data_IF_323629150767
#
_entry.id   IF_323629150767
#
_cell.length_a   1.000
_cell.length_b   1.000
_cell.length_c   1.000
_cell.angle_alpha   90.00
_cell.angle_beta   90.00
_cell.angle_gamma   90.00
#
_symmetry.space_group_name_H-M   'P 1'
#
loop_
_entity.id
_entity.type
_entity.pdbx_description
1 polymer ?
#
# COMPACT_ATOMS: atom_id res chain seq x y z
N UNK A 1 -3.38 9.81 -10.64
CA UNK A 1 -4.64 10.07 -9.64
C UNK A 1 -5.12 9.36 -8.93
N UNK A 2 -5.11 8.11 -9.16
CA UNK A 2 -5.50 7.01 -8.17
C UNK A 2 -4.06 6.54 -7.56
N UNK A 3 -2.61 6.76 -7.84
CA UNK A 3 -1.90 6.10 -7.26
C UNK A 3 -1.02 7.58 -6.12
N UNK A 4 -1.34 8.48 -6.43
CA UNK A 4 -1.44 9.84 -5.55
C UNK A 4 -2.78 9.60 -4.50
N UNK A 5 -3.44 9.66 -4.62
CA UNK A 5 -4.64 9.36 -3.65
C UNK A 5 -3.82 8.12 -2.69
N UNK A 6 -4.03 6.99 -3.29
CA UNK A 6 -3.21 5.87 -2.62
C UNK A 6 -2.02 6.54 -1.68
N UNK A 7 -0.97 7.48 -2.32
CA UNK A 7 0.21 7.40 -1.78
C UNK A 7 0.00 8.78 -0.42
N UNK A 8 -1.14 9.63 -0.40
CA UNK A 8 -1.66 10.42 0.54
C UNK A 8 -2.31 9.43 1.87
N UNK A 9 -3.31 8.70 1.21
CA UNK A 9 -3.44 7.66 2.46
C UNK A 9 -2.68 6.98 3.22
N UNK A 10 -1.32 6.35 2.20
CA UNK A 10 -0.26 6.16 2.81
C UNK A 10 0.65 6.52 3.85
N UNK A 11 0.60 8.05 3.34
CA UNK A 11 1.65 8.86 3.88
C UNK A 11 0.65 8.95 5.86
N UNK A 12 -0.95 9.41 5.40
CA UNK A 12 -1.07 9.30 6.71
C UNK A 12 -1.69 8.40 7.94
N UNK A 13 -0.99 6.51 7.03
CA UNK A 13 -1.13 5.37 7.94
C UNK A 13 0.23 5.88 8.36
N UNK A 14 1.56 5.79 7.87
CA UNK A 14 2.47 6.29 8.58
C UNK A 14 2.93 6.50 9.56
N UNK A 15 2.27 7.81 9.31
CA UNK A 15 2.01 9.06 10.38
C UNK A 15 1.71 9.04 11.87
N UNK A 16 -0.07 8.23 11.48
CA UNK A 16 -0.44 7.22 12.34
C UNK A 16 0.29 6.49 13.41
N UNK A 17 0.83 5.50 12.53
CA UNK A 17 1.41 4.22 13.20
C UNK A 17 3.32 4.93 13.72
N UNK A 18 3.82 5.58 13.20
CA UNK A 18 4.81 6.38 13.93
C UNK A 18 4.65 7.18 15.25
N UNK A 19 3.43 7.86 15.40
CA UNK A 19 2.75 8.44 16.49
C UNK A 19 2.36 7.05 17.87
N UNK A 20 2.18 6.13 17.00
CA UNK A 20 1.44 5.19 17.75
C UNK A 20 2.95 4.41 18.60
N UNK A 21 4.12 4.09 17.72
CA UNK A 21 5.11 3.23 18.25
C UNK A 21 5.72 4.33 18.99
N UNK A 22 6.11 5.79 18.58
CA UNK A 22 6.04 5.94 20.11
C UNK A 22 5.61 6.63 21.51
N UNK A 23 4.14 6.54 21.15
CA UNK A 23 3.59 6.96 22.37
C UNK A 23 3.40 5.00 23.47
N UNK A 24 3.94 4.27 22.72
CA UNK A 24 3.80 2.46 23.28
C UNK A 24 5.45 2.32 23.23
N UNK A 25 6.18 3.11 23.29
CA UNK A 25 7.73 2.77 23.19
C UNK A 25 7.99 1.87 24.57
N UNK A 26 7.42 1.93 25.56
CA UNK A 26 7.38 1.48 26.78
C UNK A 26 6.14 0.73 27.17
N UNK A 27 5.60 0.57 26.17
CA UNK A 27 4.30 -0.74 26.87
C UNK A 27 4.63 -1.97 26.70
N UNK A 28 4.65 -2.75 27.82
CA UNK A 28 5.08 -4.17 27.93
C UNK A 28 3.88 -4.78 27.26
N UNK A 29 4.12 -5.62 26.42
CA UNK A 29 3.41 -7.17 25.92
C UNK A 29 4.01 -8.10 25.56
N UNK A 30 3.31 -9.31 25.68
CA UNK A 30 3.85 -10.61 25.31
C UNK A 30 4.40 -11.04 23.22
N UNK A 31 5.66 -10.83 23.11
CA UNK A 31 5.61 -11.34 21.93
C UNK A 31 5.49 -12.96 21.49
N UNK A 32 4.67 -13.31 20.58
CA UNK A 32 3.82 -14.32 19.95
C UNK A 32 4.93 -14.91 18.65
N UNK A 33 4.95 -15.79 19.05
CA UNK A 33 5.95 -17.07 17.43
C UNK A 33 4.80 -17.92 17.89
N UNK A 34 4.61 -18.51 16.18
CA UNK A 34 3.40 -19.45 16.33
C UNK A 34 1.94 -19.63 17.10
N UNK A 35 1.75 -17.93 17.15
CA UNK A 35 0.41 -18.06 18.22
C UNK A 35 0.79 -17.98 19.82
N UNK A 36 1.61 -18.43 19.80
CA UNK A 36 2.15 -18.85 21.37
C UNK A 36 2.80 -18.12 22.08
N UNK A 37 2.87 -17.64 23.61
CA UNK A 37 3.87 -16.49 23.81
C UNK A 37 5.02 -17.24 23.89
N UNK A 38 5.34 -15.75 24.00
CA UNK A 38 7.57 -16.05 23.36
C UNK A 38 7.81 -15.06 24.90
N UNK A 39 9.03 -13.92 23.94
CA UNK A 39 9.79 -13.28 25.20
C UNK A 39 8.62 -11.85 24.98
N UNK A 40 8.89 -11.19 26.47
CA UNK A 40 8.41 -9.92 26.65
C UNK A 40 8.97 -8.86 25.41
N UNK A 41 7.87 -7.83 24.83
CA UNK A 41 8.20 -6.86 23.67
C UNK A 41 7.84 -5.96 24.46
N UNK A 42 7.78 -4.95 23.90
CA UNK A 42 7.17 -3.82 23.78
C UNK A 42 5.97 -3.46 22.41
N UNK A 43 4.48 -2.99 23.00
CA UNK A 43 3.87 -2.68 21.64
C UNK A 43 4.42 -1.74 20.57
N UNK A 44 4.80 -0.77 21.24
CA UNK A 44 6.02 0.05 20.15
C UNK A 44 6.43 -0.17 19.03
N UNK A 45 7.83 -1.43 19.85
CA UNK A 45 8.23 -2.30 18.67
C UNK A 45 7.25 -2.94 17.82
N UNK A 46 6.21 -3.19 18.23
CA UNK A 46 5.32 -4.59 17.41
C UNK A 46 4.86 -3.85 16.27
N UNK A 47 4.43 -2.09 16.60
CA UNK A 47 3.97 -1.06 15.64
C UNK A 47 4.62 -0.63 14.74
N UNK A 48 6.15 -0.79 15.23
CA UNK A 48 7.39 -0.17 14.09
C UNK A 48 7.78 -1.50 13.39
N UNK A 49 7.29 -2.47 13.51
CA UNK A 49 7.43 -4.15 13.06
C UNK A 49 6.35 -3.81 11.49
N UNK A 50 4.83 -3.06 12.17
CA UNK A 50 4.20 -2.71 10.56
C UNK A 50 4.56 -1.50 9.71
N UNK A 51 5.15 -0.48 10.51
CA UNK A 51 5.53 0.58 9.92
C UNK A 51 6.70 0.74 9.01
N UNK A 52 7.81 -0.62 9.06
CA UNK A 52 8.78 -0.70 8.06
C UNK A 52 8.44 -0.99 6.92
N UNK A 53 8.02 -2.43 6.35
CA UNK A 53 7.32 -2.65 4.77
C UNK A 53 6.51 -1.59 4.27
N UNK A 54 5.88 -0.71 5.29
CA UNK A 54 4.81 0.79 4.69
C UNK A 54 6.26 1.56 4.15
N UNK A 55 6.78 1.86 4.69
CA UNK A 55 8.01 2.80 4.55
C UNK A 55 8.71 2.42 3.01
N UNK A 56 8.98 0.90 3.17
CA UNK A 56 9.81 0.70 1.53
C UNK A 56 8.41 0.51 0.67
N UNK A 57 7.69 0.23 0.81
CA UNK A 57 6.05 0.09 -0.05
C UNK A 57 5.79 1.60 -0.27
N UNK A 58 6.27 2.66 0.32
CA UNK A 58 6.07 4.21 0.21
C UNK A 58 6.83 4.79 -1.03
N UNK A 59 8.27 4.30 -0.98
CA UNK A 59 9.62 4.26 -1.73
C UNK A 59 9.18 3.90 -2.82
N UNK A 60 8.80 2.47 -3.05
CA UNK A 60 8.58 1.97 -4.42
C UNK A 60 7.35 2.02 -5.09
N UNK A 61 6.36 2.87 -4.59
CA UNK A 61 5.45 3.75 -5.08
C UNK A 61 6.21 4.84 -5.67
N UNK A 62 6.80 6.02 -5.19
CA UNK A 62 7.47 7.23 -5.48
C UNK A 62 8.21 6.54 -6.79
N UNK A 63 9.14 5.90 -6.75
CA UNK A 63 10.15 4.93 -7.71
C UNK A 63 9.26 5.02 -9.12
N UNK A 64 7.95 4.06 -8.52
CA UNK A 64 7.27 3.58 -9.88
C UNK A 64 6.30 4.86 -10.59
N UNK A 65 5.97 5.79 -9.59
CA UNK A 65 5.07 7.23 -10.47
C UNK A 65 5.92 7.67 -11.16
N UNK A 66 7.04 7.60 -10.50
CA UNK A 66 8.73 8.60 -11.56
C UNK A 66 8.87 7.77 -13.16
N UNK A 67 9.21 6.22 -13.20
CA UNK A 67 9.45 5.76 -14.04
C UNK A 67 8.59 4.85 -15.32
N UNK A 68 7.75 4.51 -14.28
CA UNK A 68 6.75 3.33 -14.98
C UNK A 68 5.72 3.98 -15.97
N UNK A 69 5.26 4.71 -15.80
CA UNK A 69 4.31 5.99 -16.49
C UNK A 69 4.51 6.58 -17.34
N UNK A 70 5.24 6.23 -18.80
CA UNK A 70 5.69 6.74 -20.14
C UNK A 70 5.01 6.64 -20.91
N UNK A 71 4.63 7.72 -22.11
CA UNK A 71 3.67 7.53 -23.14
C UNK A 71 3.77 6.09 -23.72
N UNK A 72 2.71 5.78 -24.53
CA UNK A 72 2.65 4.89 -25.34
C UNK A 72 1.80 5.02 -26.47
N UNK A 73 2.44 4.83 -27.63
CA UNK A 73 2.68 5.22 -29.03
C UNK A 73 3.45 4.85 -29.62
N UNK A 74 2.94 3.92 -30.93
CA UNK A 74 4.00 3.02 -31.72
C UNK A 74 3.48 2.64 -33.22
N UNK A 75 2.18 2.62 -33.16
CA UNK A 75 1.79 2.64 -34.48
C UNK A 75 1.63 1.03 -34.77
N UNK A 76 1.19 0.31 -35.76
CA UNK A 76 1.08 -1.25 -36.05
C UNK A 76 1.84 -1.62 -35.96
N UNK A 77 3.12 -1.69 -35.67
CA UNK A 77 4.78 -2.45 -36.11
C UNK A 77 5.58 -1.39 -34.69
N UNK A 78 5.29 -0.36 -34.02
CA UNK A 78 6.16 0.55 -33.18
C UNK A 78 7.33 1.24 -33.85
N UNK A 79 7.05 1.58 -35.30
CA UNK A 79 7.53 2.39 -35.79
C UNK A 79 7.55 3.76 -35.99
N UNK A 80 6.01 3.51 -35.73
CA UNK A 80 5.33 5.22 -36.13
C UNK A 80 5.35 5.18 -37.58
N UNK A 81 5.24 4.26 -38.45
CA UNK A 81 5.66 4.63 -40.23
C UNK A 81 4.67 5.88 -40.72
N UNK A 82 3.23 5.07 -39.97
CA UNK A 82 2.37 5.63 -40.52
C UNK A 82 2.09 7.37 -40.20
N UNK A 83 3.12 7.80 -39.80
CA UNK A 83 3.23 9.36 -39.50
C UNK A 83 4.42 9.71 -39.91
N UNK A 84 5.53 8.90 -40.97
CA UNK A 84 6.54 9.57 -41.53
C UNK A 84 7.22 10.14 -41.11
N UNK A 85 7.83 11.13 -41.08
CA UNK A 85 9.10 11.11 -40.20
C UNK A 85 8.66 12.38 -39.12
N UNK A 86 7.33 12.50 -39.16
CA UNK A 86 6.88 13.37 -37.88
C UNK A 86 6.20 12.40 -36.57
N UNK A 87 6.55 10.86 -36.70
CA UNK A 87 6.09 10.34 -35.88
C UNK A 87 7.11 10.47 -34.37
N UNK A 88 7.96 11.21 -34.29
CA UNK A 88 8.59 11.58 -33.35
C UNK A 88 7.90 12.73 -32.61
N UNK A 89 8.07 13.85 -33.34
CA UNK A 89 7.63 15.03 -32.73
C UNK A 89 6.26 14.70 -32.60
N UNK A 90 5.21 14.15 -32.99
CA UNK A 90 3.85 13.86 -32.40
C UNK A 90 4.22 13.10 -31.01
N UNK A 91 5.01 12.34 -30.87
CA UNK A 91 5.22 11.64 -29.91
C UNK A 91 5.40 12.61 -28.26
N UNK A 92 6.51 13.30 -29.27
CA UNK A 92 6.70 14.25 -28.14
C UNK A 92 5.49 15.56 -27.94
N UNK A 93 5.07 16.13 -28.69
CA UNK A 93 3.73 16.75 -28.43
C UNK A 93 2.74 16.38 -27.53
N UNK A 94 2.36 14.83 -27.70
CA UNK A 94 1.60 13.97 -27.13
C UNK A 94 2.18 14.17 -25.42
N UNK A 95 3.42 13.42 -25.33
CA UNK A 95 3.62 13.47 -24.39
C UNK A 95 3.87 14.77 -23.40
N UNK A 96 4.19 16.03 -23.68
CA UNK A 96 4.02 17.18 -23.34
C UNK A 96 2.41 17.85 -22.66
N UNK A 97 1.25 16.90 -23.84
CA UNK A 97 0.11 17.13 -23.52
C UNK A 97 -0.47 16.80 -22.01
N UNK A 98 0.07 15.42 -22.16
CA UNK A 98 -0.49 14.78 -21.30
C UNK A 98 0.56 14.00 -19.96
N UNK A 99 1.24 15.40 -20.19
CA UNK A 99 2.58 15.21 -18.89
C UNK A 99 3.00 13.98 -18.53
N UNK A 100 3.11 12.92 -19.56
CA UNK A 100 4.39 11.89 -19.66
C UNK A 100 5.56 12.03 -20.04
N UNK A 101 6.26 10.96 -19.61
CA UNK A 101 7.77 10.77 -20.39
C UNK A 101 7.83 10.26 -21.54
N UNK A 102 7.94 10.48 -22.70
CA UNK A 102 8.57 9.94 -24.02
C UNK A 102 9.40 8.57 -24.13
N UNK A 103 9.03 7.46 -23.98
CA UNK A 103 10.04 6.51 -24.30
C UNK A 103 10.92 6.33 -25.24
N UNK A 104 12.18 5.70 -25.38
CA UNK A 104 12.99 5.82 -26.41
C UNK A 104 12.39 4.91 -27.70
N UNK A 105 11.90 3.95 -27.32
CA UNK A 105 10.85 2.76 -28.13
C UNK A 105 9.58 2.67 -27.71
N UNK A 106 8.76 2.17 -28.83
CA UNK A 106 7.42 2.14 -28.12
C UNK A 106 7.47 0.74 -27.90
N UNK A 107 6.38 0.54 -26.58
CA UNK A 107 6.57 -0.72 -25.44
C UNK A 107 5.32 -1.38 -25.45
N UNK A 108 4.10 -1.75 -26.50
CA UNK A 108 2.81 -1.96 -26.50
C UNK A 108 2.71 -3.29 -26.43
N UNK A 109 3.69 -3.99 -26.67
CA UNK A 109 3.86 -5.48 -26.30
C UNK A 109 5.02 -6.04 -25.30
N UNK A 110 5.70 -5.11 -25.03
CA UNK A 110 5.76 -5.45 -23.27
C UNK A 110 5.19 -5.40 -21.97
N UNK A 111 5.29 -6.33 -21.22
CA UNK A 111 4.07 -6.14 -20.33
C UNK A 111 5.08 -5.89 -18.86
N UNK A 112 6.11 -5.56 -18.81
CA UNK A 112 6.85 -5.98 -17.65
C UNK A 112 6.22 -4.34 -16.61
N UNK A 113 6.15 -3.26 -16.96
CA UNK A 113 6.01 -1.64 -16.69
C UNK A 113 4.33 -2.13 -15.78
N UNK A 114 3.64 -2.99 -16.79
CA UNK A 114 2.10 -3.40 -16.40
C UNK A 114 2.11 -3.83 -14.82
N UNK A 115 3.14 -5.17 -15.55
CA UNK A 115 3.47 -6.27 -14.23
C UNK A 115 3.89 -5.27 -12.55
N UNK A 116 4.91 -4.54 -13.22
CA UNK A 116 5.58 -3.64 -12.07
C UNK A 116 4.88 -2.96 -11.41
N UNK A 117 3.39 -2.40 -11.70
CA UNK A 117 2.56 -1.68 -11.26
C UNK A 117 2.11 -2.71 -10.57
N UNK A 118 1.08 -3.88 -10.98
CA UNK A 118 0.62 -4.59 -10.49
C UNK A 118 1.02 -5.27 -9.09
N UNK A 119 2.86 -5.70 -8.95
CA UNK A 119 3.05 -6.66 -8.41
C UNK A 119 3.32 -5.28 -6.86
N UNK A 120 4.16 -3.74 -7.16
CA UNK A 120 4.27 -2.83 -6.39
C UNK A 120 2.82 -3.07 -5.21
N UNK A 121 1.40 -3.00 -5.84
CA UNK A 121 0.74 -2.80 -5.24
C UNK A 121 -0.03 -4.05 -4.16
N UNK A 122 0.33 -5.42 -4.87
CA UNK A 122 0.29 -6.65 -4.12
C UNK A 122 1.15 -6.17 -3.20
N UNK A 123 2.27 -6.07 -3.11
CA UNK A 123 3.38 -6.02 -1.83
C UNK A 123 2.90 -5.56 -1.05
N UNK A 124 2.53 -3.56 -1.19
CA UNK A 124 1.69 -3.22 -0.03
C UNK A 124 0.39 -3.65 0.31
N UNK A 125 -0.50 -4.49 -0.33
CA UNK A 125 -1.39 -4.66 0.07
C UNK A 125 -1.13 -6.29 1.03
N UNK A 126 -0.45 -6.64 0.44
CA UNK A 126 0.36 -8.11 1.61
C UNK A 126 0.68 -7.60 2.68
N UNK A 127 0.94 -6.18 2.77
CA UNK A 127 1.76 -5.60 3.91
C UNK A 127 1.08 -4.85 4.80
N UNK A 128 -0.44 -4.17 4.33
CA UNK A 128 -1.81 -3.56 5.25
C UNK A 128 -2.45 -5.14 5.75
N UNK A 129 -2.86 -5.97 4.62
CA UNK A 129 -3.12 -7.29 5.02
C UNK A 129 -2.55 -7.85 6.32
N UNK A 130 -1.06 -8.06 6.46
CA UNK A 130 -0.66 -8.58 7.56
C UNK A 130 -0.75 -7.62 8.98
N UNK A 131 -0.95 -6.40 8.86
CA UNK A 131 -1.28 -5.47 10.00
C UNK A 131 -2.64 -5.53 10.58
N UNK A 132 -3.58 -5.84 9.34
CA UNK A 132 -4.78 -5.90 9.60
C UNK A 132 -5.06 -7.42 10.57
N UNK A 133 -4.58 -8.65 10.02
CA UNK A 133 -4.91 -9.49 10.40
C UNK A 133 -4.18 -9.97 12.01
N UNK A 134 -3.05 -9.17 12.32
CA UNK A 134 -2.14 -8.79 13.88
C UNK A 134 -3.21 -8.36 14.44
N UNK A 135 -4.00 -6.82 13.80
CA UNK A 135 -4.97 -6.49 14.58
C UNK A 135 -6.11 -7.50 15.32
N UNK A 136 -6.74 -7.96 14.14
CA UNK A 136 -7.82 -8.82 14.47
C UNK A 136 -7.50 -10.05 15.27
N UNK A 137 -5.88 -10.45 15.32
CA UNK A 137 -5.77 -11.84 16.21
C UNK A 137 -5.48 -11.39 17.77
N UNK A 138 -5.09 -9.96 17.69
CA UNK A 138 -4.79 -9.27 19.38
C UNK A 138 -6.23 -8.66 19.38
N UNK A 139 -7.89 -8.47 18.91
CA UNK A 139 -8.99 -7.99 19.32
C UNK A 139 -9.54 -9.57 19.82
N UNK A 140 -8.96 -10.60 19.46
CA UNK A 140 -9.75 -12.10 20.24
C UNK A 140 -9.98 -11.69 21.62
N UNK A 141 -10.80 -11.97 21.91
CA UNK A 141 -12.04 -12.08 23.39
C UNK A 141 -10.77 -12.78 24.32
N UNK A 142 -9.91 -13.69 24.12
CA UNK A 142 -9.19 -14.20 25.07
C UNK A 142 -7.46 -13.34 25.47
N UNK A 143 -7.12 -12.36 23.95
CA UNK A 143 -5.74 -11.61 24.38
C UNK A 143 -6.61 -10.51 24.53
N UNK A 144 -7.58 -9.78 24.25
CA UNK A 144 -7.63 -7.92 23.99
C UNK A 144 -6.83 -7.22 24.28
N UNK A 145 -5.77 -7.30 23.52
CA UNK A 145 -4.53 -6.30 23.73
C UNK A 145 -4.72 -4.85 22.75
N UNK A 146 -5.63 -4.93 22.15
CA UNK A 146 -6.05 -3.87 21.06
C UNK A 146 -7.55 -3.88 20.80
N UNK A 147 -8.01 -2.96 20.16
CA UNK A 147 -9.42 -2.92 20.01
C UNK A 147 -9.34 -1.86 18.75
N UNK A 148 -10.36 -2.04 17.73
CA UNK A 148 -10.61 -0.94 16.95
C UNK A 148 -11.42 0.35 17.44
N UNK A 149 -11.57 1.27 16.65
CA UNK A 149 -12.27 2.42 17.17
C UNK A 149 -13.94 2.15 17.33
N UNK A 150 -14.62 2.08 18.24
CA UNK A 150 -15.90 1.76 18.02
C UNK A 150 -17.13 2.98 17.62
N UNK A 151 -18.10 2.77 16.49
CA UNK A 151 -18.27 3.74 15.90
C UNK A 151 -19.89 3.47 16.01
N UNK A 152 -20.75 4.38 16.04
CA UNK A 152 -22.55 4.09 15.92
C UNK A 152 -22.38 3.02 14.67
N UNK A 153 -22.85 1.64 14.18
CA UNK A 153 -22.73 1.21 13.21
C UNK A 153 -21.84 0.01 12.82
N UNK A 154 -20.34 0.26 13.31
CA UNK A 154 -19.50 -0.34 13.61
C UNK A 154 -19.11 -1.07 14.62
N UNK A 155 -18.89 -2.04 14.21
CA UNK A 155 -18.61 -3.14 14.73
C UNK A 155 -19.13 -3.91 15.96
N UNK A 156 -20.26 -3.49 16.34
CA UNK A 156 -21.13 -3.97 17.36
C UNK A 156 -21.88 -5.38 16.72
N UNK A 157 -22.21 -5.84 17.84
CA UNK A 157 -23.13 -7.07 17.58
C UNK A 157 -24.59 -6.55 17.81
N UNK A 158 -25.94 -7.23 16.89
CA UNK A 158 -27.85 -6.75 17.11
C UNK A 158 -27.68 -7.77 18.27
N UNK A 159 -27.46 -8.31 19.24
CA UNK A 159 -27.33 -9.79 20.19
C UNK A 159 -26.80 -9.64 21.58
N UNK A 160 -25.51 -9.34 21.51
CA UNK A 160 -24.20 -9.50 22.29
C UNK A 160 -23.40 -8.18 22.63
N UNK A 161 -24.01 -7.44 23.72
CA UNK A 161 -23.45 -5.32 23.90
C UNK A 161 -21.55 -6.10 23.88
N UNK A 162 -21.54 -7.01 24.59
CA UNK A 162 -19.67 -7.17 24.71
C UNK A 162 -18.95 -7.48 23.69
N UNK A 163 -19.29 -7.94 22.49
CA UNK A 163 -19.06 -8.53 21.22
C UNK A 163 -18.18 -7.18 20.44
N UNK A 164 -17.36 -7.71 19.98
CA UNK A 164 -16.62 -6.29 19.28
C UNK A 164 -15.90 -7.29 17.72
N UNK A 165 -16.57 -6.84 16.78
CA UNK A 165 -15.95 -7.29 15.40
C UNK A 165 -14.54 -6.72 14.88
N UNK A 166 -13.76 -7.06 14.65
CA UNK A 166 -13.02 -6.39 13.85
C UNK A 166 -13.01 -6.04 12.10
N UNK A 167 -14.43 -5.21 12.44
CA UNK A 167 -15.00 -4.87 10.94
C UNK A 167 -13.88 -4.20 10.03
N UNK A 168 -13.52 -3.18 10.42
CA UNK A 168 -12.31 -2.72 9.31
C UNK A 168 -10.79 -3.55 9.08
N UNK A 169 -10.55 -4.23 9.96
CA UNK A 169 -9.77 -5.04 9.47
C UNK A 169 -9.71 -6.07 8.98
N UNK A 170 -11.18 -6.85 8.69
CA UNK A 170 -11.65 -7.58 8.02
C UNK A 170 -12.19 -7.22 6.45
N UNK A 171 -12.32 -6.18 5.96
CA UNK A 171 -12.99 -5.51 4.40
C UNK A 171 -11.67 -5.12 3.93
#
# INVERSE_FOLDING_TARGET
DALAAIADDLDLLITQLAGLAMAHRNTLMIGRSFLQHARPITFGFKVARWLDPLLRSRKQLADLSQENFVLQLGGAVGTLSSMEKKGVLVAESMGKILGLKVPPISWHSSRDRLAQVATTLGILQGSIGKLAEDICLLMQTEISEVLEPTARGKGGSSSMPHKRNPVCCLA
#
